data_IF_043724750513
#
_entry.id   IF_043724750513
#
_cell.length_a   1.000
_cell.length_b   1.000
_cell.length_c   1.000
_cell.angle_alpha   90.00
_cell.angle_beta   90.00
_cell.angle_gamma   90.00
#
_symmetry.space_group_name_H-M   'P 1'
#
loop_
_entity.id
_entity.type
_entity.pdbx_description
1 polymer ?
#
# COMPACT_ATOMS: atom_id res chain seq x y z
N UNK A 1 -10.05 -0.09 4.63
CA UNK A 1 -10.15 -1.34 4.62
C UNK A 1 -11.20 -1.47 3.54
N UNK A 2 -11.31 -2.38 2.96
CA UNK A 2 -12.59 -2.74 1.77
C UNK A 2 -12.94 -3.94 1.81
N UNK A 3 -14.00 -4.21 0.61
CA UNK A 3 -14.24 -5.67 0.26
C UNK A 3 -14.67 -5.49 -1.36
N UNK A 4 -14.46 -6.77 -2.18
CA UNK A 4 -14.37 -6.98 -3.62
C UNK A 4 -15.73 -7.34 -3.79
N UNK A 5 -16.10 -7.70 -5.41
CA UNK A 5 -16.46 -8.54 -5.85
C UNK A 5 -17.04 -9.83 -5.26
N UNK A 6 -16.07 -10.77 -5.04
CA UNK A 6 -16.00 -11.51 -4.64
C UNK A 6 -15.63 -11.95 -2.84
N UNK A 7 -16.35 -11.22 -2.41
CA UNK A 7 -15.98 -11.16 -0.78
C UNK A 7 -14.91 -11.08 -0.47
N UNK A 8 -13.63 -10.71 -1.00
CA UNK A 8 -12.27 -10.64 -0.19
C UNK A 8 -11.81 -9.09 0.24
N UNK A 9 -11.47 -9.60 1.38
CA UNK A 9 -10.99 -8.45 2.29
C UNK A 9 -9.83 -8.24 2.06
N UNK A 10 -9.85 -6.41 1.57
CA UNK A 10 -8.73 -5.75 1.21
C UNK A 10 -8.12 -4.45 2.55
N UNK A 11 -7.10 -4.81 3.12
CA UNK A 11 -6.47 -4.02 4.01
C UNK A 11 -5.43 -3.12 3.35
N UNK A 12 -5.09 -2.05 4.05
CA UNK A 12 -3.96 -1.16 3.90
C UNK A 12 -3.71 -0.27 5.45
N UNK A 13 -2.12 -0.34 5.70
CA UNK A 13 -1.24 0.23 6.72
C UNK A 13 -0.11 0.53 6.26
N UNK A 14 0.39 1.01 7.57
CA UNK A 14 1.68 1.45 7.61
C UNK A 14 2.42 0.20 8.53
N UNK A 15 3.60 0.05 9.08
CA UNK A 15 4.13 -0.95 9.76
C UNK A 15 5.57 0.38 9.72
N UNK A 16 6.12 0.06 11.00
CA UNK A 16 7.76 0.67 11.02
C UNK A 16 8.80 -0.37 10.94
N UNK A 17 8.93 -1.47 11.88
CA UNK A 17 10.15 -2.76 11.49
C UNK A 17 10.05 -3.36 10.71
N UNK A 18 9.06 -4.30 10.98
CA UNK A 18 8.47 -5.52 9.86
C UNK A 18 6.99 -5.88 9.85
N UNK A 19 6.81 -6.65 8.91
CA UNK A 19 5.06 -7.41 9.03
C UNK A 19 5.74 -8.60 8.33
N UNK A 20 4.60 -9.26 8.74
CA UNK A 20 4.80 -11.07 7.93
C UNK A 20 3.26 -11.01 7.25
N UNK A 21 3.22 -11.53 6.11
CA UNK A 21 2.11 -11.97 6.07
C UNK A 21 2.03 -13.76 5.52
N UNK A 22 1.61 -14.41 6.46
CA UNK A 22 2.20 -16.18 6.10
C UNK A 22 3.13 -16.90 5.71
N UNK A 23 4.22 -16.24 6.37
CA UNK A 23 5.87 -16.57 5.88
C UNK A 23 6.75 -15.67 5.05
N UNK A 24 5.76 -14.27 4.44
CA UNK A 24 6.11 -13.55 3.52
C UNK A 24 6.45 -12.13 4.49
N UNK A 25 7.44 -12.31 5.01
CA UNK A 25 8.25 -11.18 5.78
C UNK A 25 8.73 -9.70 4.51
N UNK A 26 8.40 -8.98 4.89
CA UNK A 26 8.85 -7.62 4.34
C UNK A 26 9.07 -6.43 5.54
N UNK A 27 10.63 -6.20 5.22
CA UNK A 27 11.45 -5.22 6.29
C UNK A 27 10.70 -3.64 5.91
N UNK A 28 10.49 -2.80 6.56
CA UNK A 28 10.46 -1.26 6.46
C UNK A 28 11.90 -0.77 5.78
N UNK A 29 11.56 0.30 4.76
CA UNK A 29 12.63 0.66 4.38
C UNK A 29 12.49 2.51 5.12
N UNK A 30 13.39 2.56 5.78
CA UNK A 30 13.58 4.19 6.55
C UNK A 30 12.44 3.79 8.08
N UNK A 31 11.82 5.37 8.41
CA UNK A 31 10.57 4.57 9.32
C UNK A 31 9.64 4.02 9.50
N UNK A 32 8.67 4.02 8.06
CA UNK A 32 7.42 3.53 8.02
C UNK A 32 7.80 2.88 6.28
N UNK A 33 6.71 1.74 6.45
CA UNK A 33 6.63 1.43 5.00
C UNK A 33 5.04 1.14 4.86
N UNK A 34 4.66 1.56 3.29
CA UNK A 34 2.90 1.14 3.73
C UNK A 34 2.74 0.16 3.18
N UNK A 35 1.23 -0.30 3.31
CA UNK A 35 1.21 -1.51 2.63
C UNK A 35 -0.14 -1.77 2.11
N UNK A 36 -0.40 -2.73 1.14
CA UNK A 36 -2.12 -3.18 0.66
C UNK A 36 -1.80 -4.97 0.78
N UNK A 37 -2.90 -5.24 1.63
CA UNK A 37 -2.59 -6.99 1.45
C UNK A 37 -4.68 -7.34 0.95
N UNK A 38 -4.35 -8.32 0.50
CA UNK A 38 -5.63 -8.95 0.37
C UNK A 38 -5.78 -10.18 0.85
N UNK A 39 -7.05 -10.73 1.45
CA UNK A 39 -7.61 -11.74 1.96
C UNK A 39 -8.57 -12.62 1.58
N UNK A 40 -9.02 -13.48 1.70
CA UNK A 40 -10.47 -14.28 0.86
C UNK A 40 -11.73 -14.09 2.02
N UNK A 41 -12.49 -14.33 2.07
CA UNK A 41 -13.48 -14.17 2.93
C UNK A 41 -13.43 -14.61 4.32
N UNK A 42 -12.35 -16.25 4.26
CA UNK A 42 -12.59 -16.50 5.46
C UNK A 42 -11.15 -16.27 6.05
N UNK A 43 -10.62 -15.20 5.53
CA UNK A 43 -8.87 -14.42 6.07
C UNK A 43 -7.86 -14.72 5.54
N UNK A 44 -7.85 -15.99 4.46
CA UNK A 44 -6.82 -17.03 3.89
C UNK A 44 -5.83 -15.50 3.50
N UNK A 45 -4.62 -15.58 3.67
CA UNK A 45 -3.81 -14.50 2.77
C UNK A 45 -3.73 -15.68 1.23
N UNK A 46 -4.07 -13.78 0.42
CA UNK A 46 -3.93 -14.15 -1.09
C UNK A 46 -2.71 -13.20 -1.35
N UNK A 47 -2.34 -12.04 -1.38
CA UNK A 47 -1.49 -11.55 -1.76
C UNK A 47 -0.98 -10.09 -0.71
N UNK A 48 0.36 -9.41 -1.31
CA UNK A 48 0.66 -8.53 -0.27
C UNK A 48 1.58 -7.45 -1.31
N UNK A 49 1.16 -6.07 -1.33
CA UNK A 49 2.52 -5.17 -2.03
C UNK A 49 2.87 -4.19 -0.86
N UNK A 50 3.96 -3.80 -0.69
CA UNK A 50 4.43 -2.65 -0.13
C UNK A 50 4.95 -1.36 -1.18
N UNK A 51 4.73 -0.51 -0.44
CA UNK A 51 4.70 0.77 -1.12
C UNK A 51 5.73 1.43 -0.98
N UNK A 52 7.17 1.84 -1.20
CA UNK A 52 8.72 2.12 -0.67
C UNK A 52 8.57 3.75 -0.94
N UNK A 53 8.48 4.33 -0.22
CA UNK A 53 9.15 5.91 -0.21
C UNK A 53 10.62 6.25 0.15
N UNK A 54 10.92 6.79 -0.80
CA UNK A 54 12.49 6.87 -0.66
C UNK A 54 12.81 7.98 0.76
N UNK A 55 11.46 8.82 0.91
CA UNK A 55 11.26 9.85 1.96
C UNK A 55 10.38 9.30 3.13
N UNK A 56 10.91 9.62 4.33
CA UNK A 56 9.64 9.39 5.44
C UNK A 56 8.52 9.88 5.54
N UNK A 57 8.08 10.51 4.64
CA UNK A 57 7.01 11.30 4.15
C UNK A 57 6.23 10.91 2.74
N UNK A 58 5.65 9.25 2.90
CA UNK A 58 5.12 8.66 2.07
C UNK A 58 3.92 8.00 3.10
N UNK A 59 2.67 8.14 2.67
CA UNK A 59 1.16 7.38 3.57
C UNK A 59 0.34 7.42 2.65
N UNK A 60 -0.61 6.39 2.76
CA UNK A 60 -1.62 5.90 2.07
C UNK A 60 -2.94 6.40 3.10
N UNK A 61 -3.87 6.81 2.77
CA UNK A 61 -4.95 7.67 3.79
C UNK A 61 -5.90 6.53 3.26
N UNK A 62 -6.39 6.02 2.03
CA UNK A 62 -7.65 5.84 1.95
C UNK A 62 -7.82 4.75 0.41
N UNK A 63 -8.56 3.62 0.74
CA UNK A 63 -8.64 2.63 -0.13
C UNK A 63 -10.33 2.64 -0.67
N UNK A 64 -10.66 2.78 -1.78
CA UNK A 64 -11.31 2.38 -2.32
C UNK A 64 -11.59 1.15 -3.78
N UNK A 65 -12.68 0.69 -3.45
CA UNK A 65 -12.95 -0.63 -4.41
C UNK A 65 -14.14 -0.07 -5.36
N UNK A 66 -13.91 -0.45 -6.77
CA UNK A 66 -15.35 0.22 -7.78
C UNK A 66 -15.37 -0.91 -8.75
N UNK A 67 -15.85 -2.41 -8.40
CA UNK A 67 -15.84 -3.52 -9.23
C UNK A 67 -14.70 -4.57 -9.09
N UNK A 68 -13.70 -4.68 -9.93
CA UNK A 68 -12.75 -5.09 -10.12
C UNK A 68 -11.31 -4.49 -9.85
N UNK A 69 -11.52 -2.86 -9.36
CA UNK A 69 -10.38 -2.58 -9.54
C UNK A 69 -10.34 -1.99 -8.17
N UNK A 70 -9.37 -1.45 -7.52
CA UNK A 70 -8.83 -1.12 -6.24
C UNK A 70 -7.57 -0.03 -6.55
N UNK A 71 -8.43 1.11 -5.61
CA UNK A 71 -7.70 2.42 -5.60
C UNK A 71 -7.27 2.94 -4.26
N UNK A 72 -5.87 3.39 -4.68
CA UNK A 72 -5.27 4.14 -3.80
C UNK A 72 -4.94 5.31 -3.42
N UNK A 73 -4.88 6.12 -2.50
CA UNK A 73 -4.75 7.34 -2.16
C UNK A 73 -3.65 8.17 -1.19
N UNK A 74 -3.03 8.60 -0.62
CA UNK A 74 -2.07 8.89 0.20
C UNK A 74 -1.57 9.76 -0.55
N UNK A 75 -0.15 10.32 0.07
CA UNK A 75 0.54 11.06 0.14
C UNK A 75 2.08 10.67 -0.46
N UNK A 76 2.68 11.14 -0.90
CA UNK A 76 4.36 11.08 -1.02
C UNK A 76 5.24 11.92 -1.38
N UNK A 77 6.28 12.21 -1.13
CA UNK A 77 7.43 13.04 -1.33
C UNK A 77 8.46 12.49 -1.98
N UNK A 78 9.52 12.87 -3.07
CA UNK A 78 10.69 12.27 -3.79
C UNK A 78 9.75 11.67 -4.91
N UNK A 79 9.86 10.14 -4.67
CA UNK A 79 9.08 9.11 -5.49
C UNK A 79 8.86 7.93 -4.29
N UNK A 80 7.35 7.22 -5.15
CA UNK A 80 7.22 6.02 -4.63
C UNK A 80 7.23 4.92 -5.12
N UNK A 81 7.58 3.82 -4.90
CA UNK A 81 7.35 2.61 -5.44
C UNK A 81 6.33 1.76 -5.11
N UNK A 82 5.54 1.35 -6.15
CA UNK A 82 4.57 0.81 -6.53
C UNK A 82 5.08 -0.73 -7.02
N UNK A 83 6.17 -1.37 -6.54
CA UNK A 83 6.69 -2.62 -6.89
C UNK A 83 8.09 -2.29 -8.07
N UNK A 84 7.80 -2.58 -9.20
CA UNK A 84 8.83 -2.17 -10.02
C UNK A 84 8.21 -0.51 -10.61
N UNK A 85 6.97 -0.05 -10.88
CA UNK A 85 6.17 1.11 -11.34
C UNK A 85 7.16 2.73 -9.93
N UNK A 86 7.19 2.99 -11.03
CA UNK A 86 7.93 4.28 -10.09
C UNK A 86 7.25 5.93 -9.93
N UNK A 87 6.35 6.35 -9.60
CA UNK A 87 5.64 7.43 -9.61
C UNK A 87 7.33 8.82 -9.05
N UNK A 88 7.36 9.57 -9.49
CA UNK A 88 7.70 10.92 -8.79
C UNK A 88 7.11 12.03 -9.00
N UNK A 89 7.34 12.70 -7.62
CA UNK A 89 6.67 13.55 -7.33
C UNK A 89 7.04 15.45 -7.97
N UNK A 90 6.35 15.49 -8.82
CA UNK A 90 6.24 17.07 -9.89
C UNK A 90 6.90 18.22 -9.00
N UNK A 91 6.98 17.85 -7.24
CA UNK A 91 7.92 19.21 -6.33
C UNK A 91 8.19 18.28 -5.39
N UNK A 92 9.37 19.11 -4.68
CA UNK A 92 9.57 18.23 -3.23
C UNK A 92 8.46 18.06 -2.15
N UNK A 93 7.18 18.64 -2.80
CA UNK A 93 5.81 18.76 -1.46
C UNK A 93 5.05 17.37 -1.49
N UNK A 94 4.20 17.06 -0.91
CA UNK A 94 2.95 16.59 -0.90
C UNK A 94 2.71 15.89 -2.25
N UNK A 95 2.43 14.77 -2.76
CA UNK A 95 1.43 15.05 -4.06
C UNK A 95 0.66 13.77 -3.99
N UNK A 96 -0.76 14.09 -4.19
CA UNK A 96 -1.44 13.23 -4.32
C UNK A 96 -1.84 12.27 -5.50
N UNK A 97 -1.78 10.95 -5.10
CA UNK A 97 -2.19 9.68 -6.03
C UNK A 97 -3.22 9.21 -5.90
N UNK A 98 -3.50 8.80 -6.95
CA UNK A 98 -4.78 7.31 -7.31
C UNK A 98 -4.36 6.13 -8.32
N UNK A 99 -4.46 5.60 -7.44
CA UNK A 99 -3.24 4.16 -8.52
C UNK A 99 -4.43 3.06 -8.12
#
# INVERSE_FOLDING_TARGET
>A
MGVDKDDNIIICGVFTDSINFTGNKFSSIGKTTNFVAKFDSDANYIWSKVFLGKSNSTRIYSLGIKGLNYYISGYYKDSLYLGSFKLNAPTANFDAFLS
#
